data_IF_817130813877
#
_entry.id   IF_817130813877
#
_cell.length_a   1.000
_cell.length_b   1.000
_cell.length_c   1.000
_cell.angle_alpha   90.00
_cell.angle_beta   90.00
_cell.angle_gamma   90.00
#
_symmetry.space_group_name_H-M   'P 1'
#
loop_
_entity.id
_entity.type
_entity.pdbx_description
1 polymer ?
#
# COMPACT_ATOMS: atom_id res chain seq x y z
N UNK A 1 14.40 5.58 9.16
CA UNK A 1 12.69 6.57 8.96
C UNK A 1 12.63 7.38 7.67
N UNK A 2 14.04 8.30 7.43
CA UNK A 2 13.35 8.69 5.65
C UNK A 2 12.87 8.13 4.74
N UNK A 3 13.55 6.51 4.51
CA UNK A 3 12.96 5.74 3.54
C UNK A 3 11.60 5.30 3.48
N UNK A 4 11.56 5.14 4.84
CA UNK A 4 10.08 4.91 5.22
C UNK A 4 9.08 6.07 4.86
N UNK A 5 9.16 7.43 5.37
CA UNK A 5 8.51 8.39 5.04
C UNK A 5 8.19 8.62 3.40
N UNK A 6 9.33 8.84 2.91
CA UNK A 6 9.26 9.14 1.81
C UNK A 6 9.09 8.07 0.77
N UNK A 7 9.08 6.80 1.20
CA UNK A 7 8.07 5.58 0.50
C UNK A 7 7.00 5.92 0.63
N UNK A 8 5.94 5.89 1.84
CA UNK A 8 4.67 6.50 1.86
C UNK A 8 4.23 7.40 1.25
N UNK A 9 5.07 8.35 0.96
CA UNK A 9 4.79 9.92 0.16
C UNK A 9 4.47 9.42 -1.07
N UNK A 10 5.52 8.64 -1.75
CA UNK A 10 5.10 8.42 -2.85
C UNK A 10 3.58 7.43 -3.14
N UNK A 11 3.42 6.05 -2.15
CA UNK A 11 2.65 5.44 -2.72
C UNK A 11 1.21 6.10 -2.25
N UNK A 12 1.13 6.96 -1.31
CA UNK A 12 -0.06 8.25 -0.82
C UNK A 12 -0.29 8.93 -2.47
N UNK A 13 0.68 9.48 -2.87
CA UNK A 13 0.68 10.23 -4.22
C UNK A 13 0.33 9.24 -5.29
N UNK A 14 0.85 8.31 -5.22
CA UNK A 14 0.36 7.22 -6.50
C UNK A 14 -0.92 6.61 -6.49
N UNK A 15 -1.57 6.19 -5.08
CA UNK A 15 -3.45 6.37 -5.13
C UNK A 15 -3.86 7.49 -5.35
N UNK A 16 -3.50 8.53 -4.85
CA UNK A 16 -4.27 9.79 -4.96
C UNK A 16 -4.40 10.30 -6.25
N UNK A 17 -3.86 10.03 -7.00
CA UNK A 17 -3.35 10.00 -8.51
C UNK A 17 -3.97 8.92 -9.17
N UNK A 18 -4.08 8.14 -8.84
CA UNK A 18 -4.85 7.05 -9.85
C UNK A 18 -6.37 7.49 -10.48
N UNK A 19 -6.36 6.60 -11.79
CA UNK A 19 -7.65 6.95 -12.33
C UNK A 19 -8.87 7.03 -11.13
N UNK A 20 -9.73 7.29 -12.07
CA UNK A 20 -10.81 6.62 -11.10
C UNK A 20 -11.75 5.78 -11.98
N UNK A 21 -11.39 5.36 -13.62
CA UNK A 21 -11.79 4.71 -14.04
C UNK A 21 -10.40 4.27 -14.96
N UNK A 22 -9.74 3.07 -13.98
CA UNK A 22 -8.48 2.59 -14.76
C UNK A 22 -8.57 1.13 -15.86
N UNK A 23 -7.65 1.14 -16.72
CA UNK A 23 -7.69 0.45 -18.00
C UNK A 23 -7.14 -0.92 -16.83
N UNK A 24 -7.53 -1.90 -17.85
CA UNK A 24 -6.95 -3.21 -17.01
C UNK A 24 -5.44 -3.30 -17.23
N UNK A 25 -4.71 -2.88 -17.86
CA UNK A 25 -3.41 -2.51 -18.12
C UNK A 25 -2.66 -1.35 -16.53
N UNK A 26 -3.91 -0.51 -16.39
CA UNK A 26 -3.41 0.59 -15.09
C UNK A 26 -3.34 -0.70 -13.59
N UNK A 27 -4.54 -1.58 -13.79
CA UNK A 27 -4.99 -2.29 -13.19
C UNK A 27 -3.73 -3.20 -12.53
N UNK A 28 -3.62 -4.26 -13.51
CA UNK A 28 -2.18 -4.66 -13.40
C UNK A 28 -0.89 -4.49 -13.06
N UNK A 29 -1.05 -2.99 -13.46
CA UNK A 29 0.62 -1.96 -13.17
C UNK A 29 0.29 -2.17 -11.61
N UNK A 30 -0.73 -1.40 -11.24
CA UNK A 30 -0.88 -1.17 -9.88
C UNK A 30 -0.91 -2.40 -8.94
N UNK A 31 -0.96 -3.76 -8.99
CA UNK A 31 -0.82 -4.77 -8.20
C UNK A 31 0.53 -4.64 -8.40
N UNK A 32 0.85 -5.14 -9.78
CA UNK A 32 2.73 -5.56 -9.71
C UNK A 32 3.52 -4.12 -8.88
N UNK A 33 3.00 -2.79 -8.72
CA UNK A 33 3.75 -2.04 -8.27
C UNK A 33 3.93 -2.44 -6.77
N UNK A 34 2.38 -2.84 -6.34
CA UNK A 34 2.81 -3.42 -4.89
C UNK A 34 3.44 -4.23 -4.47
N UNK A 35 2.78 -5.34 -5.32
CA UNK A 35 4.18 -7.00 -5.27
C UNK A 35 5.59 -6.65 -5.33
N UNK A 36 6.16 -5.98 -6.27
CA UNK A 36 7.24 -5.26 -6.39
C UNK A 36 8.06 -4.55 -5.10
N UNK A 37 7.04 -3.79 -4.48
CA UNK A 37 8.06 -3.32 -2.90
C UNK A 37 7.80 -4.46 -2.02
N UNK A 38 6.84 -5.30 -2.33
CA UNK A 38 7.14 -6.25 -0.99
C UNK A 38 8.21 -7.09 -1.34
N UNK A 39 8.75 -7.62 -2.15
CA UNK A 39 9.75 -8.02 -3.08
C UNK A 39 11.00 -7.63 -2.57
N UNK A 40 11.57 -5.98 -3.22
CA UNK A 40 12.20 -5.39 -3.26
C UNK A 40 12.52 -4.46 -1.90
N UNK A 41 11.98 -4.37 -1.27
CA UNK A 41 11.91 -2.96 -0.06
C UNK A 41 13.33 -3.11 0.80
N UNK A 42 13.99 -1.94 1.08
CA UNK A 42 15.58 -2.50 1.52
C UNK A 42 15.78 -2.94 2.41
N UNK A 43 14.39 -2.68 3.45
CA UNK A 43 14.68 -3.33 5.08
C UNK A 43 13.85 -4.15 4.81
N UNK A 44 14.67 -5.30 5.36
CA UNK A 44 14.71 -7.27 5.64
C UNK A 44 13.59 -7.16 6.19
N UNK A 45 13.55 -6.74 7.67
CA UNK A 45 12.30 -6.59 8.37
C UNK A 45 11.32 -6.44 8.16
N UNK A 46 10.84 -5.26 7.33
CA UNK A 46 10.03 -4.36 7.19
C UNK A 46 9.43 -5.06 6.11
N UNK A 47 10.32 -5.44 4.78
CA UNK A 47 9.74 -6.64 3.99
C UNK A 47 9.01 -7.40 4.36
N UNK A 48 9.74 -8.35 5.33
CA UNK A 48 9.07 -9.68 5.61
C UNK A 48 7.78 -9.21 6.49
N UNK A 49 7.58 -8.07 6.98
CA UNK A 49 6.22 -7.97 8.01
C UNK A 49 5.10 -6.99 6.73
N UNK A 50 5.57 -6.72 5.42
CA UNK A 50 4.63 -5.89 4.62
C UNK A 50 3.79 -7.42 3.64
N UNK A 51 5.11 -8.69 3.66
CA UNK A 51 4.61 -9.33 2.45
C UNK A 51 3.56 -10.19 3.89
N UNK A 52 3.68 -10.64 5.26
CA UNK A 52 2.59 -11.03 5.81
C UNK A 52 0.85 -9.99 5.70
N UNK A 53 1.30 -8.93 6.00
CA UNK A 53 0.05 -8.12 5.73
C UNK A 53 -0.87 -7.79 4.35
N UNK A 54 0.01 -8.34 3.30
CA UNK A 54 -0.47 -8.25 1.93
C UNK A 54 -1.12 -9.60 1.75
N UNK A 55 -1.00 -10.94 2.61
CA UNK A 55 -1.52 -12.07 2.69
C UNK A 55 -2.92 -12.06 3.25
N UNK A 56 -3.16 -11.10 4.10
CA UNK A 56 -3.49 -11.06 5.55
C UNK A 56 -5.50 -10.74 5.26
N UNK A 57 -6.26 -11.37 5.87
CA UNK A 57 -7.49 -11.02 5.05
C UNK A 57 -8.29 -9.56 6.24
N UNK A 58 -7.63 -9.31 6.87
CA UNK A 58 -7.47 -7.86 7.18
C UNK A 58 -7.30 -6.58 6.63
N UNK A 59 -6.44 -6.87 5.98
CA UNK A 59 -6.23 -5.69 4.48
C UNK A 59 -6.74 -6.36 3.20
N UNK A 60 -6.87 -7.97 3.24
CA UNK A 60 -7.62 -7.90 1.58
C UNK A 60 -6.55 -7.99 0.36
N UNK A 61 -7.32 -7.75 -0.74
CA UNK A 61 -6.60 -7.73 -2.08
C UNK A 61 -6.33 -6.71 -2.35
N UNK A 62 -5.09 -5.93 -3.07
CA UNK A 62 -5.43 -4.96 -3.64
C UNK A 62 -6.45 -4.26 -4.02
N UNK A 63 -7.07 -3.02 -3.92
CA UNK A 63 -8.25 -2.77 -4.49
C UNK A 63 -7.89 -1.80 -5.46
N UNK A 64 -8.35 -2.17 -6.62
CA UNK A 64 -7.44 -0.79 -8.06
C UNK A 64 -8.33 -0.83 -8.72
N UNK A 65 -10.08 -0.62 -8.60
CA UNK A 65 -11.05 -0.23 -9.09
C UNK A 65 -11.21 0.95 -9.36
N UNK A 66 -10.53 1.69 -8.89
CA UNK A 66 -10.68 3.09 -9.01
C UNK A 66 -9.75 4.24 -7.92
N UNK A 67 -9.69 5.01 -7.95
CA UNK A 67 -8.92 6.25 -7.13
C UNK A 67 -9.29 5.88 -5.73
N UNK A 68 -10.37 6.16 -5.44
CA UNK A 68 -10.98 6.03 -3.87
C UNK A 68 -10.61 5.02 -3.59
N UNK A 69 -10.98 3.47 -4.21
CA UNK A 69 -10.98 2.35 -3.64
C UNK A 69 -8.98 2.02 -3.32
N UNK A 70 -8.24 2.47 -4.42
CA UNK A 70 -7.14 2.44 -4.18
C UNK A 70 -6.50 3.08 -2.85
N UNK A 71 -7.17 4.51 -2.72
CA UNK A 71 -6.75 5.59 -1.85
C UNK A 71 -6.96 4.50 -0.29
N UNK A 72 -8.15 4.31 -0.51
CA UNK A 72 -8.54 3.47 0.73
C UNK A 72 -7.97 2.32 1.12
N UNK A 73 -7.48 1.56 0.42
CA UNK A 73 -6.53 0.13 0.60
C UNK A 73 -5.21 0.56 1.17
N UNK A 74 -4.67 1.97 0.51
CA UNK A 74 -3.31 1.85 1.06
C UNK A 74 -3.30 2.83 2.44
N UNK A 75 -4.32 3.35 2.59
CA UNK A 75 -4.61 4.03 4.02
C UNK A 75 -4.70 2.44 5.09
N UNK A 76 -5.63 1.81 4.56
CA UNK A 76 -5.32 0.09 5.58
C UNK A 76 -4.43 -0.20 5.96
N UNK A 77 -3.68 -0.39 4.54
CA UNK A 77 -1.82 -1.00 4.79
C UNK A 77 -1.19 -0.44 5.69
N UNK A 78 -1.27 1.14 5.68
CA UNK A 78 -0.45 1.85 6.54
C UNK A 78 -0.87 1.68 7.80
N UNK A 79 -2.29 1.57 8.35
CA UNK A 79 -2.39 1.83 9.58
C UNK A 79 -2.30 0.96 10.16
N UNK A 80 -2.56 -0.55 9.40
CA UNK A 80 -1.96 -2.04 10.13
C UNK A 80 -0.32 -1.91 10.06
N UNK A 81 0.55 -1.10 9.49
CA UNK A 81 2.13 -0.55 9.93
C UNK A 81 2.32 0.34 11.17
N UNK A 82 1.52 1.17 11.23
CA UNK A 82 1.09 1.79 12.32
C UNK A 82 0.75 1.40 13.77
N UNK A 83 0.01 0.54 13.61
CA UNK A 83 -0.44 -0.17 14.48
C UNK A 83 0.54 -1.59 15.38
N UNK A 84 1.43 -1.90 14.26
CA UNK A 84 2.86 -2.93 14.78
C UNK A 84 3.96 -2.37 15.51
N UNK A 85 3.69 -0.51 15.13
CA UNK A 85 4.73 0.42 15.59
C UNK A 85 3.88 0.69 16.80
N UNK A 86 2.66 0.50 17.44
CA UNK A 86 2.13 1.42 18.50
C UNK A 86 1.78 3.05 18.30
N UNK A 87 1.67 3.31 16.80
CA UNK A 87 0.96 4.27 16.16
C UNK A 87 -0.37 4.59 16.05
N UNK A 88 -0.77 5.84 16.43
CA UNK A 88 -2.48 6.40 15.92
C UNK A 88 -2.69 5.99 14.82
N UNK A 89 -3.90 5.39 14.64
CA UNK A 89 -4.88 5.18 13.18
C UNK A 89 -4.87 6.47 12.21
N UNK A 90 -5.01 6.52 11.49
CA UNK A 90 -5.84 7.73 10.58
C UNK A 90 -7.04 7.29 10.26
N UNK A 91 -8.47 8.01 9.71
CA UNK A 91 -9.32 8.41 9.10
C UNK A 91 -8.90 8.32 7.69
N UNK A 92 -9.16 7.43 7.67
CA UNK A 92 -9.53 6.78 5.65
C UNK A 92 -10.63 7.28 5.59
#
# INVERSE_FOLDING_TARGET
EALGAHTWFYLHTFAAKYPDAPTEADKVAARWQVASLAQHYPCHVCRGHLQKKLLSKALGPVDVDGREKLSTWMCRLHNLVNADLGKPAHAC
#
